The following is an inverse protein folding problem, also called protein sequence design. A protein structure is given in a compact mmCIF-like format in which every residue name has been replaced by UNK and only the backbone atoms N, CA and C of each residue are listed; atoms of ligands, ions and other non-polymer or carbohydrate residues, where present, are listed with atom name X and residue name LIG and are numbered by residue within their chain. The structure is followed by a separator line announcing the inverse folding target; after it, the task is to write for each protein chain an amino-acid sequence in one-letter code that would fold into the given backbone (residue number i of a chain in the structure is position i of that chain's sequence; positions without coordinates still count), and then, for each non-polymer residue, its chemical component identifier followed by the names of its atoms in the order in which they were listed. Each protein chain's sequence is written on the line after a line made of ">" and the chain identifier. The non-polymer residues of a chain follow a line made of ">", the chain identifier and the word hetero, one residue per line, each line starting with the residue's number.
data_IF_819400264821
#
_entry.id   IF_819400264821
#
_cell.length_a   1.000
_cell.length_b   1.000
_cell.length_c   1.000
_cell.angle_alpha   90.00
_cell.angle_beta   90.00
_cell.angle_gamma   90.00
#
_symmetry.space_group_name_H-M   'P 1'
#
loop_
_entity.id
_entity.type
_entity.pdbx_description
1 polymer ?
#
# COMPACT_ATOMS: atom_id res chain seq x y z
N UNK A 1 35.81 6.46 34.81
CA UNK A 1 34.42 5.61 34.26
C UNK A 1 34.69 4.19 34.21
N UNK A 2 33.62 3.57 34.60
CA UNK A 2 33.72 2.08 35.09
C UNK A 2 33.17 1.03 33.49
N UNK A 3 34.08 0.72 33.03
CA UNK A 3 33.63 -0.25 31.66
C UNK A 3 32.34 -0.47 31.60
N UNK A 4 32.04 -1.26 32.53
CA UNK A 4 30.71 -1.64 32.38
C UNK A 4 29.18 -0.87 32.48
N UNK A 5 29.54 0.39 32.89
CA UNK A 5 28.75 1.72 32.20
C UNK A 5 28.33 1.94 31.27
N UNK A 6 29.98 1.92 30.32
CA UNK A 6 29.80 2.61 29.12
C UNK A 6 29.33 1.39 28.12
N UNK A 7 29.60 0.35 28.61
CA UNK A 7 28.92 -0.70 27.85
C UNK A 7 27.44 -0.78 27.54
N UNK A 8 26.53 -0.59 29.15
CA UNK A 8 25.13 -0.58 29.48
C UNK A 8 24.78 0.99 28.05
N UNK A 9 25.09 1.74 28.76
CA UNK A 9 24.94 3.20 27.68
C UNK A 9 25.07 2.75 26.14
N UNK A 10 26.11 2.35 25.84
CA UNK A 10 26.16 2.02 24.36
C UNK A 10 25.42 0.78 23.25
N UNK A 11 24.41 0.09 24.69
CA UNK A 11 23.42 -0.51 24.40
C UNK A 11 22.34 -0.34 24.59
N UNK A 12 22.33 0.75 25.37
CA UNK A 12 21.02 1.46 25.39
C UNK A 12 20.34 2.58 24.44
N UNK A 13 21.86 2.73 23.89
CA UNK A 13 21.36 3.70 22.48
C UNK A 13 21.10 3.40 21.48
N UNK A 14 21.60 1.92 21.08
CA UNK A 14 21.56 1.05 20.05
C UNK A 14 20.15 0.39 19.76
N UNK A 15 19.70 0.00 21.14
CA UNK A 15 17.82 -0.27 21.41
C UNK A 15 17.39 0.99 21.21
N UNK A 16 17.52 2.00 21.50
CA UNK A 16 16.63 3.27 21.09
C UNK A 16 17.00 3.49 20.06
N UNK A 17 17.72 3.93 18.89
CA UNK A 17 18.19 4.19 17.90
C UNK A 17 16.86 2.82 17.04
N UNK A 18 17.04 1.79 17.28
CA UNK A 18 16.32 0.48 16.77
C UNK A 18 14.74 0.77 16.63
N UNK A 19 14.67 1.42 17.85
CA UNK A 19 13.17 1.29 17.82
C UNK A 19 12.42 3.17 17.28
N UNK A 20 13.70 3.65 17.55
CA UNK A 20 13.45 5.02 16.35
C UNK A 20 12.90 4.81 14.21
N UNK A 21 13.92 4.01 14.42
CA UNK A 21 13.35 3.65 12.92
C UNK A 21 12.05 3.15 12.60
N UNK A 22 11.91 2.06 13.44
CA UNK A 22 10.50 1.45 13.34
C UNK A 22 9.38 2.27 13.81
N UNK A 23 9.57 3.46 14.22
CA UNK A 23 8.45 4.21 14.39
C UNK A 23 8.11 5.27 13.24
N UNK A 24 8.70 5.22 12.21
CA UNK A 24 8.32 5.81 10.83
C UNK A 24 7.56 4.74 10.13
N UNK A 25 7.22 3.87 9.96
CA UNK A 25 5.84 3.27 9.36
C UNK A 25 5.02 2.35 10.15
N UNK A 26 3.76 2.76 9.64
CA UNK A 26 2.59 2.65 10.49
C UNK A 26 1.92 1.63 9.37
N UNK A 27 1.33 0.44 9.72
CA UNK A 27 0.32 -0.36 8.76
C UNK A 27 -0.99 0.42 8.78
N UNK A 28 -1.75 0.54 7.69
CA UNK A 28 -2.65 1.00 7.88
C UNK A 28 -4.01 0.13 8.17
N UNK A 29 -3.71 -1.08 6.51
CA UNK A 29 -4.44 -1.92 5.99
C UNK A 29 -3.44 -3.10 5.40
N UNK A 30 -4.88 -4.25 5.96
CA UNK A 30 -4.11 -5.73 5.02
C UNK A 30 -5.40 -6.35 4.52
N UNK A 31 -5.57 -6.73 3.29
CA UNK A 31 -6.68 -7.77 3.08
C UNK A 31 -6.11 -8.76 1.78
N UNK A 32 -6.60 -9.96 1.72
CA UNK A 32 -6.80 -10.75 0.82
C UNK A 32 -7.83 -10.10 -0.53
N UNK A 33 -7.35 -10.01 -1.63
CA UNK A 33 -8.46 -9.87 -3.30
C UNK A 33 -8.70 -10.98 -3.24
N UNK A 34 -10.04 -10.80 -4.01
CA UNK A 34 -10.68 -12.50 -4.14
C UNK A 34 -10.87 -12.52 -6.14
N UNK A 35 -9.82 -12.49 -6.55
CA UNK A 35 -9.53 -12.60 -8.19
C UNK A 35 -8.99 -14.32 -8.06
N UNK A 36 -8.91 -14.41 -8.96
CA UNK A 36 -8.18 -16.03 -8.94
C UNK A 36 -6.78 -15.80 -8.63
N UNK A 37 -6.09 -14.81 -9.34
CA UNK A 37 -4.57 -14.76 -9.29
C UNK A 37 -4.41 -13.45 -7.05
N UNK A 38 -5.33 -14.51 -6.40
CA UNK A 38 -5.32 -13.89 -4.92
C UNK A 38 -3.92 -12.85 -4.71
N UNK A 39 -4.32 -11.93 -4.33
CA UNK A 39 -2.74 -10.65 -4.00
C UNK A 39 -2.72 -10.87 -2.67
N UNK A 40 -2.15 -10.48 -1.52
CA UNK A 40 -1.95 -9.86 -0.12
C UNK A 40 -1.49 -8.89 -0.62
N UNK A 41 -2.61 -7.38 0.18
CA UNK A 41 -2.42 -6.34 -0.08
C UNK A 41 -2.20 -5.62 1.20
N UNK A 42 -0.93 -4.89 1.48
CA UNK A 42 -0.57 -4.22 2.63
C UNK A 42 -0.42 -2.56 2.85
N UNK A 43 -1.00 -1.70 3.41
CA UNK A 43 -0.43 -0.28 2.99
C UNK A 43 -0.20 0.24 4.28
N UNK A 44 1.57 0.79 3.72
CA UNK A 44 2.01 1.23 5.24
C UNK A 44 1.85 3.04 4.79
N UNK A 45 1.98 3.38 5.65
CA UNK A 45 2.38 5.17 6.17
C UNK A 45 3.59 5.45 6.50
N UNK A 46 4.43 6.15 6.04
CA UNK A 46 5.48 6.58 6.48
C UNK A 46 5.49 7.96 6.63
N UNK A 47 6.01 8.23 8.50
CA UNK A 47 5.76 9.17 8.92
C UNK A 47 6.89 10.32 8.92
N UNK A 48 6.85 10.94 7.73
CA UNK A 48 8.08 12.07 7.18
C UNK A 48 7.26 13.33 7.46
N UNK A 49 7.75 14.47 7.31
CA UNK A 49 7.55 15.47 7.03
C UNK A 49 6.73 16.08 5.71
N UNK A 50 6.84 14.85 4.73
CA UNK A 50 5.81 14.72 4.19
C UNK A 50 5.08 13.68 4.02
N UNK A 51 4.04 12.78 4.39
CA UNK A 51 3.76 11.77 4.83
C UNK A 51 3.64 10.70 3.41
N UNK A 52 4.06 9.73 3.19
CA UNK A 52 4.20 8.81 1.70
C UNK A 52 3.34 6.74 2.18
N UNK A 53 2.34 6.95 1.16
CA UNK A 53 2.23 5.63 1.16
C UNK A 53 2.35 4.58 0.51
N UNK A 54 2.78 3.57 1.02
CA UNK A 54 3.28 2.02 0.43
C UNK A 54 2.60 1.28 0.24
N UNK A 55 1.99 1.07 -1.38
CA UNK A 55 1.43 -0.30 -1.22
C UNK A 55 2.10 -1.32 -1.58
N UNK A 56 2.12 -2.33 -0.75
CA UNK A 56 2.90 -3.37 -0.88
C UNK A 56 1.71 -4.76 -1.02
N UNK A 57 1.87 -5.49 -2.05
CA UNK A 57 1.32 -6.63 -2.65
C UNK A 57 2.42 -7.78 -2.69
N UNK A 58 1.62 -8.71 -2.89
CA UNK A 58 2.44 -9.73 -3.51
C UNK A 58 1.17 -11.16 -3.27
N UNK A 59 1.48 -12.10 -4.51
CA UNK A 59 0.68 -13.65 -4.85
C UNK A 59 1.48 -14.55 -4.33
N UNK A 60 0.91 -15.42 -3.88
CA UNK A 60 1.40 -16.62 -3.56
C UNK A 60 1.74 -17.48 -5.10
N UNK A 61 2.55 -18.39 -4.99
CA UNK A 61 3.16 -19.74 -5.92
C UNK A 61 1.84 -20.63 -6.40
N UNK A 62 1.15 -20.95 -7.39
CA UNK A 62 0.06 -21.48 -7.71
C UNK A 62 0.63 -22.24 -8.71
N UNK A 63 -0.03 -23.53 -9.13
CA UNK A 63 -0.08 -24.12 -10.62
C UNK A 63 -0.23 -22.90 -11.84
N UNK A 64 -0.59 -22.30 -11.67
CA UNK A 64 -1.17 -21.16 -12.37
C UNK A 64 -0.74 -19.96 -12.61
N UNK A 65 -0.43 -19.44 -11.22
CA UNK A 65 0.72 -18.21 -11.19
C UNK A 65 1.65 -18.90 -10.42
N UNK A 66 2.96 -17.55 -11.15
CA UNK A 66 4.46 -17.35 -10.18
C UNK A 66 4.00 -16.54 -8.86
N UNK A 67 4.47 -16.77 -8.17
CA UNK A 67 4.78 -15.58 -7.49
C UNK A 67 5.36 -14.16 -7.57
N UNK A 68 4.38 -12.93 -7.50
CA UNK A 68 5.33 -11.82 -7.52
C UNK A 68 4.85 -10.62 -6.46
N UNK A 69 5.85 -10.24 -6.91
CA UNK A 69 5.86 -8.68 -5.77
C UNK A 69 5.40 -7.35 -6.43
N UNK A 70 4.61 -6.73 -5.78
CA UNK A 70 4.60 -5.52 -6.48
C UNK A 70 4.74 -4.49 -5.11
N UNK A 71 5.17 -3.28 -5.17
CA UNK A 71 5.40 -1.82 -4.92
C UNK A 71 4.76 -1.23 -5.22
N UNK A 72 3.95 0.23 -4.96
CA UNK A 72 3.80 1.19 -5.34
C UNK A 72 4.03 2.00 -3.91
N UNK A 73 4.59 3.16 -4.30
CA UNK A 73 5.53 4.39 -3.50
C UNK A 73 4.04 5.93 -3.94
N UNK A 74 3.40 6.33 -3.23
CA UNK A 74 2.53 7.15 -3.15
C UNK A 74 2.69 8.74 -2.18
N UNK A 75 2.51 9.82 -2.60
CA UNK A 75 2.59 11.25 -1.77
C UNK A 75 1.26 11.18 -1.37
N UNK A 76 1.19 12.18 -0.01
CA UNK A 76 0.09 12.34 0.34
C UNK A 76 -0.96 13.12 -0.28
N UNK A 77 -0.73 14.20 -0.87
CA UNK A 77 -1.62 14.61 -2.63
C UNK A 77 -1.99 13.17 -3.16
N UNK A 78 -1.49 12.21 -4.12
CA UNK A 78 -1.64 11.16 -4.44
C UNK A 78 -2.94 10.57 -3.44
N UNK A 79 -2.76 9.91 -2.69
CA UNK A 79 -3.41 9.43 -2.05
C UNK A 79 -4.74 9.72 -1.37
N UNK A 80 -4.73 11.24 -1.03
CA UNK A 80 -5.50 12.40 -1.14
C UNK A 80 -7.08 11.95 -2.63
N UNK A 81 -6.58 12.29 -3.49
CA UNK A 81 -6.86 12.03 -4.65
C UNK A 81 -7.71 10.69 -4.82
N UNK A 82 -6.89 10.22 -5.02
CA UNK A 82 -7.36 8.37 -4.85
C UNK A 82 -8.59 8.16 -4.26
N UNK A 83 -8.36 8.55 -3.03
CA UNK A 83 -9.08 7.94 -1.49
C UNK A 83 -11.06 8.72 -1.83
N UNK A 84 -10.60 10.19 -2.33
CA UNK A 84 -11.57 11.16 -2.84
C UNK A 84 -12.19 10.67 -4.10
N UNK A 85 -11.50 10.19 -5.03
CA UNK A 85 -12.48 9.35 -6.51
C UNK A 85 -12.85 8.39 -5.89
N UNK A 86 -11.88 7.17 -5.32
CA UNK A 86 -12.43 5.55 -4.60
C UNK A 86 -13.96 6.17 -3.90
N UNK A 87 -13.98 6.97 -3.15
CA UNK A 87 -15.27 7.13 -1.70
C UNK A 87 -16.48 7.96 -2.58
N UNK A 88 -16.40 8.70 -3.97
CA UNK A 88 -17.28 9.19 -4.99
C UNK A 88 -17.70 7.71 -5.60
N UNK A 89 -17.27 6.41 -5.76
CA UNK A 89 -17.70 5.70 -6.76
C UNK A 89 -19.12 4.68 -6.49
N UNK A 90 -19.84 4.77 -6.93
CA UNK A 90 -20.89 4.14 -6.95
C UNK A 90 -21.07 2.68 -7.66
N UNK A 91 -20.93 1.42 -6.54
CA UNK A 91 -20.35 0.39 -7.28
C UNK A 91 -21.45 -0.21 -8.44
N UNK A 92 -22.57 0.17 -8.20
CA UNK A 92 -23.66 -0.36 -8.39
C UNK A 92 -24.19 -0.14 -9.67
N UNK A 93 -23.32 0.82 -10.39
CA UNK A 93 -23.35 1.61 -11.62
C UNK A 93 -21.91 0.67 -12.51
N UNK A 94 -21.81 0.94 -13.66
CA UNK A 94 -20.66 0.75 -14.61
C UNK A 94 -19.93 2.39 -14.75
N UNK A 95 -19.01 2.85 -13.90
CA UNK A 95 -18.10 3.93 -14.15
C UNK A 95 -16.60 3.37 -14.58
N UNK A 96 -15.86 4.46 -15.07
CA UNK A 96 -14.41 4.66 -14.95
C UNK A 96 -14.05 6.15 -14.52
N UNK A 97 -13.05 5.64 -14.04
CA UNK A 97 -12.13 6.67 -13.71
C UNK A 97 -11.00 6.91 -13.92
N UNK A 98 -10.02 7.40 -15.00
CA UNK A 98 -8.64 7.20 -15.37
C UNK A 98 -7.88 8.50 -15.23
N UNK A 99 -6.43 8.17 -14.85
CA UNK A 99 -5.55 9.98 -14.90
C UNK A 99 -4.39 8.94 -14.69
N UNK A 100 -3.60 9.74 -15.12
CA UNK A 100 -2.13 9.72 -15.61
C UNK A 100 -1.26 8.13 -14.41
N UNK A 101 -2.15 8.49 -13.38
CA UNK A 101 -0.60 7.70 -12.30
C UNK A 101 -1.95 6.36 -12.19
N UNK A 102 -3.41 6.40 -12.34
CA UNK A 102 -4.17 5.07 -11.83
C UNK A 102 -5.25 5.04 -12.80
N UNK A 103 -6.24 3.82 -12.69
CA UNK A 103 -7.55 3.48 -13.09
C UNK A 103 -8.26 3.03 -12.15
N UNK A 104 -9.48 3.47 -12.54
CA UNK A 104 -10.43 2.67 -11.40
C UNK A 104 -11.77 2.04 -12.43
N UNK A 105 -11.99 0.95 -12.30
CA UNK A 105 -12.81 1.14 -13.23
C UNK A 105 -14.13 -0.06 -12.63
N UNK A 106 -15.48 0.08 -12.65
CA UNK A 106 -16.43 -0.51 -11.92
C UNK A 106 -17.34 -1.31 -13.01
N UNK A 107 -17.33 -2.66 -12.48
CA UNK A 107 -18.07 -3.72 -13.43
C UNK A 107 -18.69 -4.84 -12.27
N UNK A 108 -19.94 -5.41 -12.48
CA UNK A 108 -20.55 -6.44 -12.13
C UNK A 108 -20.41 -5.99 -10.51
N UNK A 109 -20.46 -4.77 -10.09
CA UNK A 109 -20.34 -4.96 -8.48
C UNK A 109 -18.89 -4.99 -8.00
N UNK A 110 -18.04 -4.93 -9.04
CA UNK A 110 -16.90 -4.93 -8.10
C UNK A 110 -15.92 -3.87 -9.09
N UNK A 111 -15.10 -3.47 -7.46
CA UNK A 111 -13.92 -2.27 -8.41
C UNK A 111 -12.66 -2.87 -8.64
N UNK A 112 -12.02 -2.44 -9.99
CA UNK A 112 -11.28 -2.81 -10.28
C UNK A 112 -10.02 -1.80 -9.92
N UNK A 113 -9.25 -1.60 -9.08
CA UNK A 113 -7.78 -0.61 -9.22
C UNK A 113 -6.70 -1.00 -10.25
N UNK A 114 -6.01 0.20 -10.96
CA UNK A 114 -4.73 -0.40 -11.25
C UNK A 114 -3.75 1.01 -11.71
N UNK A 115 -2.74 0.57 -11.02
CA UNK A 115 -1.16 1.40 -11.15
C UNK A 115 -1.12 1.79 -12.75
N UNK A 116 -0.49 2.96 -13.06
CA UNK A 116 0.39 3.46 -14.39
C UNK A 116 1.47 2.70 -14.57
N UNK A 117 2.04 3.17 -13.19
CA UNK A 117 3.36 3.28 -13.11
C UNK A 117 4.20 2.18 -12.56
N UNK A 118 3.04 1.22 -11.68
CA UNK A 118 3.61 -0.42 -10.97
C UNK A 118 4.65 -1.22 -12.12
N UNK A 119 5.88 -1.88 -11.15
CA UNK A 119 6.43 -2.84 -11.89
C UNK A 119 6.28 -4.21 -10.96
N UNK A 120 6.46 -5.29 -10.75
CA UNK A 120 7.22 -6.42 -10.14
C UNK A 120 8.38 -6.17 -10.09
N UNK A 121 8.61 -6.67 -8.76
CA UNK A 121 9.83 -6.17 -7.63
C UNK A 121 10.69 -7.77 -7.72
N UNK A 122 9.76 -8.58 -7.98
CA UNK A 122 10.83 -10.12 -7.51
C UNK A 122 11.24 -10.49 -8.82
N UNK A 123 12.65 -11.07 -7.79
CA UNK A 123 13.47 -11.67 -9.39
C UNK A 123 12.92 -12.39 -9.52
N UNK A 124 12.67 -12.65 -11.34
CA UNK A 124 12.28 -13.79 -12.22
C UNK A 124 13.08 -13.88 -13.03
N UNK A 125 13.60 -15.43 -13.35
CA UNK A 125 14.39 -15.65 -14.12
C UNK A 125 13.77 -15.61 -15.45
N UNK A 126 14.12 -14.72 -16.37
CA UNK A 126 14.46 -14.20 -17.65
C UNK A 126 13.92 -14.91 -18.62
N UNK A 127 14.45 -16.51 -18.34
CA UNK A 127 13.93 -18.32 -19.87
C UNK A 127 12.73 -17.77 -19.43
N UNK A 128 11.67 -17.73 -18.81
CA UNK A 128 10.47 -18.49 -18.02
C UNK A 128 9.40 -17.05 -18.55
N UNK A 129 9.73 -16.02 -18.81
CA UNK A 129 8.71 -14.78 -18.56
C UNK A 129 7.16 -15.78 -18.99
N UNK A 130 6.36 -16.05 -17.91
CA UNK A 130 5.07 -16.22 -18.06
C UNK A 130 4.33 -14.91 -18.19
N UNK A 131 3.14 -14.87 -19.19
CA UNK A 131 2.42 -13.55 -19.70
C UNK A 131 1.74 -13.19 -17.79
N UNK A 132 1.53 -14.23 -17.18
CA UNK A 132 0.60 -13.92 -15.84
C UNK A 132 1.94 -12.64 -14.75
N UNK A 133 3.33 -12.81 -15.18
CA UNK A 133 4.03 -11.59 -14.74
C UNK A 133 3.10 -10.81 -15.30
N UNK A 134 2.18 -9.68 -14.71
CA UNK A 134 1.46 -8.68 -15.38
C UNK A 134 2.80 -7.48 -14.54
N UNK A 135 3.43 -6.77 -15.58
CA UNK A 135 3.96 -5.45 -14.59
C UNK A 135 3.29 -4.32 -14.15
N UNK A 136 1.88 -4.06 -14.53
CA UNK A 136 1.12 -3.76 -13.69
C UNK A 136 0.36 -4.25 -12.86
N UNK A 137 0.65 -3.63 -11.67
CA UNK A 137 -0.30 -3.91 -10.16
C UNK A 137 -1.53 -3.33 -10.28
N UNK A 138 -2.33 -4.07 -9.94
CA UNK A 138 -4.10 -4.05 -10.26
C UNK A 138 -4.79 -5.18 -9.38
N UNK A 139 -5.45 -4.64 -8.71
CA UNK A 139 -6.57 -5.53 -7.93
C UNK A 139 -7.78 -5.00 -8.01
N UNK A 140 -8.94 -6.16 -7.24
CA UNK A 140 -10.12 -5.91 -7.22
C UNK A 140 -10.68 -5.87 -5.86
N UNK A 141 -11.81 -4.79 -5.72
CA UNK A 141 -11.99 -4.71 -4.20
C UNK A 141 -13.80 -4.42 -4.60
N UNK A 142 -14.74 -5.46 -3.44
CA UNK A 142 -15.75 -5.37 -3.25
C UNK A 142 -16.23 -4.11 -2.50
N UNK A 143 -17.62 -3.76 -2.21
CA UNK A 143 -17.82 -2.59 -1.64
C UNK A 143 -17.55 -2.10 -0.49
N UNK A 144 -17.34 -3.67 0.06
CA UNK A 144 -17.41 -3.20 1.64
C UNK A 144 -16.07 -3.16 1.76
N UNK A 145 -15.01 -3.56 1.13
CA UNK A 145 -13.34 -3.23 1.20
C UNK A 145 -12.98 -2.57 0.49
N UNK A 146 -13.70 -1.34 -0.08
CA UNK A 146 -13.71 -0.06 -0.82
C UNK A 146 -14.00 0.97 0.38
N UNK A 147 -15.15 0.12 1.17
CA UNK A 147 -15.56 1.41 2.48
C UNK A 147 -14.57 1.39 3.74
N UNK A 148 -14.55 -0.05 3.80
CA UNK A 148 -13.09 -0.22 4.69
C UNK A 148 -11.26 0.67 4.07
N UNK A 149 -11.53 0.42 2.91
CA UNK A 149 -10.05 0.98 2.31
C UNK A 149 -9.98 2.44 2.72
N UNK A 150 -11.32 2.94 2.09
CA UNK A 150 -11.30 4.48 2.18
C UNK A 150 -11.45 5.23 3.60
N UNK A 151 -12.25 4.60 4.66
CA UNK A 151 -12.35 4.69 6.25
C UNK A 151 -11.13 5.06 6.66
N UNK A 152 -10.17 3.69 6.57
CA UNK A 152 -8.71 3.53 7.06
C UNK A 152 -7.50 4.83 7.14
N UNK A 153 -7.69 4.77 5.57
CA UNK A 153 -7.25 6.05 4.97
C UNK A 153 -7.18 7.30 5.44
N UNK A 154 -8.77 7.80 5.26
CA UNK A 154 -9.00 9.24 5.40
C UNK A 154 -8.72 9.31 7.36
N UNK A 155 -9.08 8.69 8.15
CA UNK A 155 -8.34 8.47 9.30
C UNK A 155 -7.26 8.76 9.99
N UNK A 156 -6.48 8.18 9.07
CA UNK A 156 -5.21 8.41 9.01
C UNK A 156 -4.33 10.13 8.09
N UNK A 157 -5.38 10.30 7.10
CA UNK A 157 -5.15 11.71 6.51
C UNK A 157 -5.26 12.88 7.76
N UNK A 158 -6.72 12.35 8.55
CA UNK A 158 -7.24 13.41 9.36
C UNK A 158 -6.16 13.52 10.51
N UNK A 159 -5.75 12.42 11.16
CA UNK A 159 -4.43 12.73 12.18
C UNK A 159 -3.70 13.56 11.94
N UNK A 160 -3.31 13.35 10.74
CA UNK A 160 -1.65 14.55 10.32
C UNK A 160 -2.34 15.83 10.54
N UNK A 161 -3.63 16.58 10.13
CA UNK A 161 -4.62 17.43 9.68
C UNK A 161 -4.33 18.27 11.21
N UNK A 162 -5.03 17.21 12.40
CA UNK A 162 -5.11 17.43 13.39
C UNK A 162 -4.04 18.10 14.36
N UNK A 163 -2.64 17.05 14.11
CA UNK A 163 -0.53 17.48 14.47
C UNK A 163 -0.52 18.38 13.96
N UNK A 164 -0.65 18.95 12.17
CA UNK A 164 0.04 19.43 12.06
C UNK A 164 -0.81 21.40 12.78
N UNK A 165 -2.20 21.61 13.07
CA UNK A 165 -2.90 22.61 13.50
C UNK A 165 -2.49 22.58 15.05
N UNK A 166 -1.57 21.80 15.76
CA UNK A 166 -1.48 22.01 17.22
C UNK A 166 0.19 22.44 17.06
N UNK A 167 0.94 22.66 16.51
CA UNK A 167 2.52 23.41 16.17
C UNK A 167 2.10 24.97 15.64
#
# INVERSE_FOLDING_TARGET
>A
MNKKILLTLLLYSSVAHTQSLNNFMNKLIEFKTFERNKKNIVIFKEHKTEPTYIFSANNGKSKEFRSCKWEVKCTNHFMSNFINELSAIDVDYSDEIKNKNYSIFVKRKKIRVQFANSKCIQDHKTHYFQESCNRKFSFVLNKEQANKFVSKIEDSINEDNILTKKR
#
